data_IF_652616882767
#
_entry.id   IF_652616882767
#
_cell.length_a   1.000
_cell.length_b   1.000
_cell.length_c   1.000
_cell.angle_alpha   90.00
_cell.angle_beta   90.00
_cell.angle_gamma   90.00
#
_symmetry.space_group_name_H-M   'P 1'
#
loop_
_entity.id
_entity.type
_entity.pdbx_description
1 polymer ?
#
# COMPACT_ATOMS: atom_id res chain seq x y z
N UNK A 1 5.52 -25.43 3.68
CA UNK A 1 5.47 -24.08 2.59
C UNK A 1 4.56 -22.80 3.12
N UNK A 2 5.22 -21.56 3.94
CA UNK A 2 4.82 -20.88 4.40
C UNK A 2 3.59 -20.48 4.34
N UNK A 3 2.44 -20.51 4.88
CA UNK A 3 0.95 -19.96 4.59
C UNK A 3 1.32 -18.57 5.10
N UNK A 4 2.16 -18.31 5.59
CA UNK A 4 2.34 -17.37 6.35
C UNK A 4 3.37 -15.80 5.73
N UNK A 5 3.95 -15.81 4.78
CA UNK A 5 4.71 -14.68 3.51
C UNK A 5 4.27 -14.13 2.78
N UNK A 6 4.56 -13.15 3.13
CA UNK A 6 3.96 -12.06 2.19
C UNK A 6 3.72 -12.38 0.69
N UNK A 7 2.67 -12.60 0.01
CA UNK A 7 2.19 -12.87 -1.63
C UNK A 7 2.76 -11.64 -2.31
N UNK A 8 4.04 -11.83 -3.02
CA UNK A 8 3.92 -10.56 -3.86
C UNK A 8 3.49 -10.97 -5.43
N UNK A 9 2.59 -11.94 -5.36
CA UNK A 9 1.84 -12.01 -6.72
C UNK A 9 0.27 -12.01 -6.94
N UNK A 10 -0.25 -11.10 -5.67
CA UNK A 10 -1.32 -11.02 -5.98
C UNK A 10 -1.77 -9.93 -5.95
N UNK A 11 -2.57 -9.38 -6.86
CA UNK A 11 -3.61 -8.36 -6.70
C UNK A 11 -3.26 -7.34 -5.57
N UNK A 12 -2.95 -6.28 -5.53
CA UNK A 12 -2.66 -5.39 -4.46
C UNK A 12 -1.20 -5.26 -4.04
N UNK A 13 -0.46 -6.26 -4.88
CA UNK A 13 0.88 -6.35 -4.30
C UNK A 13 2.23 -5.17 -4.67
N UNK A 14 2.93 -4.39 -3.57
CA UNK A 14 3.94 -4.15 -4.24
C UNK A 14 5.05 -4.71 -3.17
N UNK A 15 6.36 -5.19 -4.30
CA UNK A 15 7.31 -5.67 -3.27
C UNK A 15 8.47 -5.36 -4.37
N UNK A 16 9.80 -5.98 -4.33
CA UNK A 16 10.87 -5.82 -5.04
C UNK A 16 11.28 -4.18 -5.46
N UNK A 17 11.96 -4.23 -6.33
CA UNK A 17 12.36 -2.78 -7.25
C UNK A 17 11.48 -1.74 -7.92
N UNK A 18 10.19 -1.34 -7.51
CA UNK A 18 9.30 -2.05 -7.03
C UNK A 18 8.69 -2.88 -8.22
N UNK A 19 7.90 -4.07 -8.37
CA UNK A 19 6.74 -4.72 -9.24
C UNK A 19 5.68 -4.37 -8.38
N UNK A 20 4.87 -3.95 -9.06
CA UNK A 20 2.86 -3.88 -8.99
C UNK A 20 2.45 -5.02 -9.32
N UNK A 21 1.27 -5.53 -9.07
CA UNK A 21 0.27 -6.11 -9.35
C UNK A 21 -0.88 -5.28 -8.94
N UNK A 22 -1.57 -5.00 -10.41
CA UNK A 22 -2.76 -4.61 -10.50
C UNK A 22 -3.93 -5.12 -10.19
N UNK A 23 -5.37 -4.86 -10.45
CA UNK A 23 -6.19 -5.66 -10.18
C UNK A 23 -6.83 -6.82 -10.48
N UNK A 24 -6.38 -6.92 -12.14
CA UNK A 24 -6.88 -7.92 -12.73
C UNK A 24 -5.41 -9.31 -12.79
N UNK A 25 -4.34 -8.60 -11.44
CA UNK A 25 -2.88 -9.57 -11.28
C UNK A 25 -2.19 -9.49 -12.56
N UNK A 26 -1.74 -8.32 -13.36
CA UNK A 26 -1.49 -7.55 -14.03
C UNK A 26 -0.16 -7.02 -13.69
N UNK A 27 0.98 -7.81 -13.19
CA UNK A 27 2.01 -7.03 -13.36
C UNK A 27 3.09 -5.84 -13.60
N UNK A 28 3.49 -5.45 -13.56
CA UNK A 28 4.45 -3.94 -14.17
C UNK A 28 5.47 -3.76 -13.00
N UNK A 29 6.07 -2.98 -13.46
CA UNK A 29 7.49 -2.33 -12.94
C UNK A 29 6.80 -0.85 -12.79
N UNK A 30 7.62 -0.26 -11.84
CA UNK A 30 7.40 1.32 -11.83
C UNK A 30 8.70 1.89 -11.35
N UNK A 31 9.20 2.65 -12.03
CA UNK A 31 10.87 3.27 -11.80
C UNK A 31 10.49 4.93 -11.17
N UNK A 32 10.87 4.85 -10.14
CA UNK A 32 10.44 6.27 -9.32
C UNK A 32 11.97 6.67 -9.24
N UNK A 33 12.04 7.61 -8.33
CA UNK A 33 13.35 8.25 -8.33
C UNK A 33 13.53 7.93 -6.41
N UNK A 34 15.15 7.71 -6.06
CA UNK A 34 15.05 7.89 -4.70
C UNK A 34 14.75 9.20 -4.15
N UNK A 35 14.79 9.32 -3.20
CA UNK A 35 14.26 10.29 -1.80
C UNK A 35 12.77 11.36 -2.44
N UNK A 36 11.85 10.63 -3.20
CA UNK A 36 10.69 11.23 -3.33
C UNK A 36 9.55 10.22 -2.76
N UNK A 37 8.61 10.69 -3.26
CA UNK A 37 6.93 11.17 -2.64
C UNK A 37 6.43 10.88 -3.63
N UNK A 38 5.57 9.48 -3.94
CA UNK A 38 4.49 9.13 -5.31
C UNK A 38 3.20 8.78 -4.59
N UNK A 39 2.06 9.26 -5.47
CA UNK A 39 0.74 9.13 -5.44
C UNK A 39 0.82 7.50 -6.15
N UNK A 40 0.42 6.66 -4.65
CA UNK A 40 0.44 5.54 -5.83
C UNK A 40 -1.04 4.84 -5.26
N UNK A 41 -2.17 5.33 -5.06
CA UNK A 41 -3.35 5.16 -4.52
C UNK A 41 -4.45 6.81 -4.09
N UNK A 42 -5.28 7.47 -5.10
CA UNK A 42 -5.99 8.16 -4.75
C UNK A 42 -7.42 8.09 -5.54
N UNK A 43 -8.26 8.04 -3.94
CA UNK A 43 -9.41 8.30 -4.35
C UNK A 43 -10.16 9.54 -3.02
N UNK A 44 -12.00 9.46 -3.17
CA UNK A 44 -12.40 10.32 -2.37
C UNK A 44 -12.11 10.23 -0.63
N UNK A 45 -11.63 9.06 -0.51
CA UNK A 45 -11.91 8.21 0.60
C UNK A 45 -10.92 7.66 1.23
N UNK A 46 -9.83 7.78 0.24
CA UNK A 46 -8.37 7.06 0.45
C UNK A 46 -6.99 7.75 -0.41
N UNK A 47 -6.60 7.99 -0.15
CA UNK A 47 -5.18 8.45 -0.47
C UNK A 47 -3.57 7.90 -0.08
N UNK A 48 -2.65 7.46 -0.32
CA UNK A 48 -1.67 6.79 0.07
C UNK A 48 -0.89 6.91 -1.35
N UNK A 49 0.55 7.78 -0.36
CA UNK A 49 1.49 8.15 -1.07
C UNK A 49 2.45 7.27 -0.40
N UNK A 50 3.77 6.97 -1.59
CA UNK A 50 4.72 6.03 -1.01
C UNK A 50 6.39 6.95 -0.92
N UNK A 51 6.77 6.91 0.10
CA UNK A 51 8.18 7.51 -0.33
C UNK A 51 9.02 6.08 -0.74
N UNK A 52 9.79 6.63 -1.41
CA UNK A 52 11.04 5.95 -2.79
C UNK A 52 12.14 6.11 -1.37
N UNK A 53 12.96 5.29 -1.31
CA UNK A 53 14.43 4.83 -1.27
C UNK A 53 15.14 3.97 -2.26
N UNK A 54 16.28 4.23 -2.25
CA UNK A 54 16.99 4.12 -3.82
C UNK A 54 18.30 4.01 -3.62
N UNK A 55 19.16 3.55 -4.53
CA UNK A 55 20.75 3.68 -4.90
C UNK A 55 21.06 3.81 -6.43
N UNK A 56 22.25 4.80 -6.00
CA UNK A 56 22.76 5.08 -7.54
C UNK A 56 24.61 5.34 -7.71
N UNK A 57 25.11 4.41 -8.58
CA UNK A 57 26.32 4.64 -9.23
C UNK A 57 26.53 5.57 -10.09
N UNK A 58 28.00 6.28 -10.61
CA UNK A 58 28.17 6.60 -11.67
C UNK A 58 28.20 6.27 -13.07
N UNK A 59 27.41 4.89 -13.77
CA UNK A 59 26.90 4.30 -14.24
C UNK A 59 26.06 3.55 -14.81
N UNK A 60 24.64 4.01 -13.98
CA UNK A 60 23.47 3.87 -14.08
C UNK A 60 22.61 4.58 -14.95
N UNK A 61 21.67 3.68 -15.59
CA UNK A 61 20.91 4.27 -16.47
C UNK A 61 19.70 4.60 -15.63
N UNK A 62 19.49 4.64 -14.60
CA UNK A 62 18.60 4.54 -13.70
C UNK A 62 18.40 4.45 -12.20
N UNK A 63 17.45 4.67 -11.34
CA UNK A 63 17.92 4.86 -9.69
C UNK A 63 17.38 3.08 -9.92
N UNK A 64 17.91 2.26 -8.76
CA UNK A 64 16.91 1.52 -8.49
C UNK A 64 16.24 1.40 -7.39
N UNK A 65 14.64 1.58 -6.82
CA UNK A 65 14.39 1.78 -5.93
C UNK A 65 13.72 1.22 -5.39
N UNK A 66 12.82 1.06 -4.06
CA UNK A 66 12.06 0.46 -3.02
C UNK A 66 11.03 1.21 -2.42
N UNK A 67 10.51 1.09 -1.65
CA UNK A 67 9.49 1.41 -1.02
C UNK A 67 9.98 1.58 0.41
N UNK A 68 10.34 2.78 1.19
CA UNK A 68 10.60 3.20 2.38
C UNK A 68 9.88 3.28 3.48
N UNK A 69 8.40 3.82 2.64
CA UNK A 69 7.53 4.08 3.91
C UNK A 69 5.96 4.61 3.02
N UNK A 70 5.14 4.65 3.98
CA UNK A 70 3.55 5.06 3.32
C UNK A 70 3.23 6.46 4.48
N UNK A 71 2.69 6.99 3.54
CA UNK A 71 1.53 8.28 4.56
C UNK A 71 0.03 7.89 3.72
N UNK A 72 -0.38 7.30 4.82
CA UNK A 72 -1.98 7.01 4.37
C UNK A 72 -2.60 7.95 5.14
N UNK A 73 -3.76 8.46 3.94
CA UNK A 73 -5.11 9.53 4.51
C UNK A 73 -6.23 8.71 4.54
N UNK A 74 -7.26 8.40 5.57
CA UNK A 74 -8.89 8.43 4.79
C UNK A 74 -9.04 9.20 6.16
N UNK A 75 -10.76 9.62 5.78
CA UNK A 75 -11.32 10.83 6.68
C UNK A 75 -10.36 12.05 7.08
N UNK A 76 -9.83 12.01 8.28
CA UNK A 76 -9.23 13.22 8.80
C UNK A 76 -8.27 12.30 9.57
N UNK A 77 -7.77 11.40 9.04
CA UNK A 77 -6.82 10.92 10.02
C UNK A 77 -5.62 10.60 9.18
N UNK A 78 -4.59 9.89 9.79
CA UNK A 78 -3.17 9.79 9.08
C UNK A 78 -2.08 8.95 9.45
N UNK A 79 -2.04 7.72 9.01
CA UNK A 79 -1.42 6.64 9.22
C UNK A 79 -0.07 7.06 8.62
N UNK A 80 0.64 6.49 9.32
CA UNK A 80 2.74 6.48 8.86
C UNK A 80 2.58 4.63 8.93
N UNK A 81 3.52 4.26 8.02
CA UNK A 81 4.19 2.66 8.04
C UNK A 81 5.52 3.18 7.61
N UNK A 82 6.77 2.98 8.26
CA UNK A 82 7.96 2.83 7.39
C UNK A 82 9.00 1.47 8.09
N UNK A 83 10.09 1.52 7.11
CA UNK A 83 10.83 0.50 7.78
C UNK A 83 12.42 1.61 8.13
N UNK A 84 12.56 0.99 9.06
CA UNK A 84 13.43 2.05 9.78
C UNK A 84 15.00 1.60 8.91
N UNK A 85 16.11 2.57 9.02
CA UNK A 85 17.48 1.88 8.12
C UNK A 85 18.11 1.34 9.11
N UNK A 86 18.61 0.79 8.54
CA UNK A 86 19.74 -0.38 9.80
C UNK A 86 21.33 -0.42 8.95
N UNK A 87 22.22 -1.16 9.87
CA UNK A 87 22.98 -1.17 9.54
C UNK A 87 23.41 -2.77 8.87
N UNK A 88 22.95 -3.71 9.75
CA UNK A 88 23.18 -5.04 9.70
C UNK A 88 21.16 -5.57 9.65
N UNK A 89 21.59 -6.94 9.14
CA UNK A 89 19.98 -7.49 9.27
C UNK A 89 20.09 -8.60 10.33
N UNK A 90 19.31 -8.30 11.50
CA UNK A 90 18.75 -9.54 12.20
C UNK A 90 17.24 -9.31 12.07
N UNK A 91 16.56 -11.02 11.56
CA UNK A 91 15.49 -11.10 12.08
C UNK A 91 14.62 -10.88 12.92
N UNK A 92 15.43 -10.65 14.24
CA UNK A 92 14.87 -11.05 15.87
C UNK A 92 14.74 -9.04 16.19
N UNK A 93 15.59 -8.37 15.11
CA UNK A 93 15.18 -6.89 15.16
C UNK A 93 14.05 -6.20 14.61
N UNK A 94 13.30 -5.52 15.97
CA UNK A 94 11.77 -5.00 14.81
C UNK A 94 12.38 -3.70 14.18
N UNK A 95 12.01 -3.47 12.86
CA UNK A 95 12.36 -2.25 12.32
C UNK A 95 11.30 -1.58 12.15
N UNK A 96 9.97 -1.79 11.93
CA UNK A 96 8.89 -1.00 11.80
C UNK A 96 9.11 0.26 12.86
N UNK A 97 8.52 1.25 11.67
CA UNK A 97 8.07 2.14 12.49
C UNK A 97 6.58 2.91 11.88
N UNK A 98 5.86 3.22 13.02
CA UNK A 98 4.71 3.67 13.08
C UNK A 98 3.77 4.42 13.77
N UNK A 99 2.69 5.54 13.33
CA UNK A 99 2.51 6.84 13.90
C UNK A 99 0.81 6.51 13.23
N UNK A 100 -0.01 7.11 14.42
CA UNK A 100 -1.05 7.85 13.96
C UNK A 100 -1.53 9.30 14.25
N UNK A 101 -1.96 10.18 13.45
CA UNK A 101 -2.18 11.30 13.57
C UNK A 101 -0.61 12.05 14.22
N UNK A 102 0.14 11.52 14.17
CA UNK A 102 1.21 12.36 14.23
C UNK A 102 2.23 11.72 15.73
N UNK A 103 1.25 10.73 16.49
CA UNK A 103 1.26 10.01 17.37
C UNK A 103 2.20 8.88 17.41
N UNK A 104 3.32 8.25 17.85
CA UNK A 104 3.89 6.81 17.72
C UNK A 104 3.14 5.70 18.30
N UNK A 105 3.21 4.84 17.22
CA UNK A 105 2.43 3.53 18.12
C UNK A 105 2.90 2.60 18.18
N UNK A 106 2.99 2.09 20.00
CA UNK A 106 3.71 0.97 20.58
C UNK A 106 2.88 0.18 20.35
N UNK A 107 3.58 -1.04 19.53
CA UNK A 107 3.10 -2.53 19.44
C UNK A 107 4.02 -3.59 20.24
N UNK A 108 3.50 -4.27 21.06
CA UNK A 108 4.60 -5.24 21.52
C UNK A 108 5.30 -6.47 20.29
N UNK A 109 6.46 -6.56 20.69
CA UNK A 109 6.75 -7.91 19.44
C UNK A 109 5.83 -8.97 20.25
N UNK A 110 6.22 -9.74 19.46
CA UNK A 110 5.22 -11.13 19.30
C UNK A 110 3.83 -11.10 18.36
N UNK A 111 3.93 -12.01 17.30
CA UNK A 111 2.80 -12.43 16.86
C UNK A 111 1.20 -12.49 17.20
N UNK A 112 0.14 -11.98 17.10
CA UNK A 112 -0.72 -11.32 17.63
C UNK A 112 -1.17 -10.33 18.19
N UNK A 113 0.03 -10.13 18.71
CA UNK A 113 -0.08 -8.56 19.15
C UNK A 113 -0.67 -7.87 18.59
N UNK A 114 -1.85 -6.88 19.04
CA UNK A 114 -2.48 -5.80 18.54
C UNK A 114 -2.88 -4.85 19.37
N UNK A 115 -2.99 -3.37 18.47
CA UNK A 115 -3.04 -2.33 18.79
C UNK A 115 -4.97 -1.83 18.19
N UNK A 116 -5.30 -0.89 18.78
CA UNK A 116 -6.43 -1.09 18.95
C UNK A 116 -6.30 1.14 18.58
N UNK A 117 -7.23 1.66 17.85
CA UNK A 117 -7.08 3.40 18.06
C UNK A 117 -8.29 3.96 18.98
N UNK A 118 -8.35 4.08 20.17
CA UNK A 118 -8.52 5.08 20.89
C UNK A 118 -9.25 6.14 19.95
N UNK A 119 -8.71 6.62 19.01
CA UNK A 119 -8.89 8.10 18.71
C UNK A 119 -9.67 8.10 17.49
N UNK A 120 -9.48 6.95 16.53
CA UNK A 120 -9.90 6.32 15.09
C UNK A 120 -10.43 5.50 15.38
N UNK A 121 -11.71 5.14 16.12
CA UNK A 121 -12.55 4.03 15.66
C UNK A 121 -12.76 3.27 14.45
N UNK A 122 -12.44 1.90 14.30
CA UNK A 122 -12.38 1.03 13.21
C UNK A 122 -10.85 1.10 12.69
N UNK A 123 -9.82 1.55 13.45
CA UNK A 123 -8.43 1.61 12.91
C UNK A 123 -8.05 0.48 13.75
N UNK A 124 -7.45 -0.90 13.47
CA UNK A 124 -6.18 -1.28 14.07
C UNK A 124 -4.95 -1.94 13.26
N UNK A 125 -3.98 -2.40 14.24
CA UNK A 125 -2.81 -2.77 13.72
C UNK A 125 -2.73 -4.32 14.60
N UNK A 126 -2.08 -5.33 13.87
CA UNK A 126 -1.66 -6.43 14.47
C UNK A 126 -0.79 -6.86 14.04
N UNK A 127 0.36 -7.55 14.46
CA UNK A 127 1.35 -8.12 13.82
C UNK A 127 0.68 -9.80 13.88
N UNK A 128 2.12 -9.65 12.78
CA UNK A 128 1.59 -11.53 11.70
C UNK A 128 2.73 -12.13 11.63
N UNK A 129 3.80 -11.70 12.70
CA UNK A 129 5.12 -12.32 13.00
C UNK A 129 5.28 -11.43 14.65
N UNK A 130 6.81 -12.35 14.90
CA UNK A 130 7.44 -11.77 15.99
C UNK A 130 7.78 -9.88 15.90
N UNK A 131 8.30 -9.96 14.34
CA UNK A 131 8.63 -8.36 14.50
C UNK A 131 8.57 -8.41 12.96
N UNK A 132 9.23 -7.51 12.56
CA UNK A 132 8.87 -6.44 10.81
C UNK A 132 8.00 -6.66 10.27
N UNK A 133 6.66 -7.53 10.80
CA UNK A 133 5.25 -7.83 9.73
C UNK A 133 3.94 -7.43 10.84
N UNK A 134 3.47 -6.30 10.04
CA UNK A 134 1.99 -5.96 10.61
C UNK A 134 1.24 -5.85 9.34
N UNK A 135 -0.27 -6.11 9.89
CA UNK A 135 -1.71 -5.82 9.04
C UNK A 135 -2.00 -4.45 9.49
N UNK A 136 -2.67 -3.76 8.95
CA UNK A 136 -2.89 -2.43 9.22
C UNK A 136 -4.69 -2.82 8.45
N UNK A 137 -5.70 -2.57 9.54
CA UNK A 137 -6.79 -2.82 8.90
C UNK A 137 -7.25 -0.95 9.43
N UNK A 138 -8.40 -0.69 8.46
CA UNK A 138 -9.33 0.59 8.70
C UNK A 138 -10.33 -0.22 8.14
N UNK A 139 -11.96 -0.51 8.83
CA UNK A 139 -12.90 -1.32 9.06
C UNK A 139 -13.79 -0.36 7.98
N UNK A 140 -13.77 -1.31 6.88
CA UNK A 140 -14.96 -0.98 5.42
C UNK A 140 -14.09 -0.15 4.07
N UNK A 141 -12.76 -0.02 4.99
CA UNK A 141 -12.39 1.15 3.55
C UNK A 141 -11.06 -0.25 3.20
N UNK A 142 -9.74 -0.49 3.74
CA UNK A 142 -8.95 -1.13 3.55
C UNK A 142 -7.87 -1.96 4.58
N UNK A 143 -7.37 -3.13 3.91
CA UNK A 143 -6.28 -3.52 4.37
C UNK A 143 -4.85 -3.69 4.05
N UNK A 144 -4.07 -3.25 4.66
CA UNK A 144 -2.22 -3.48 4.32
C UNK A 144 -1.99 -4.14 5.12
N UNK A 145 -0.96 -5.53 4.20
CA UNK A 145 -0.34 -6.13 5.44
C UNK A 145 1.25 -5.25 4.89
N UNK A 146 1.95 -5.15 5.63
CA UNK A 146 3.01 -4.66 5.48
C UNK A 146 4.52 -5.31 6.31
N UNK A 147 5.57 -5.20 5.46
CA UNK A 147 6.81 -6.35 5.91
C UNK A 147 7.58 -5.70 5.55
N UNK A 148 8.43 -5.60 6.75
CA UNK A 148 9.75 -5.14 6.14
C UNK A 148 10.84 -5.75 6.24
N UNK A 149 11.59 -5.46 4.89
CA UNK A 149 12.54 -7.12 4.50
C UNK A 149 13.91 -6.06 4.16
N UNK A 150 15.27 -6.91 4.06
CA UNK A 150 16.44 -6.44 3.78
C UNK A 150 16.65 -7.09 2.17
N UNK A 151 17.22 -5.67 1.67
CA UNK A 151 18.11 -5.87 0.33
C UNK A 151 19.14 -6.97 0.44
N UNK A 152 19.19 -8.36 -0.35
CA UNK A 152 20.43 -9.25 0.10
C UNK A 152 21.23 -9.00 -0.33
N UNK A 153 22.06 -9.46 -0.41
CA UNK A 153 23.60 -9.48 -1.56
C UNK A 153 23.46 -10.37 -2.54
N UNK A 154 22.60 -11.53 -2.14
CA UNK A 154 22.32 -11.73 -3.56
C UNK A 154 21.82 -11.53 -4.04
N UNK A 155 20.14 -10.76 -4.15
CA UNK A 155 19.70 -9.98 -5.09
C UNK A 155 20.31 -9.30 -5.26
N UNK A 156 21.03 -8.35 -4.79
CA UNK A 156 21.60 -7.43 -5.19
C UNK A 156 23.46 -7.75 -6.29
N UNK A 157 23.53 -9.09 -6.27
CA UNK A 157 24.49 -9.55 -7.29
C UNK A 157 23.21 -9.86 -8.32
N UNK A 158 22.20 -10.22 -8.03
CA UNK A 158 21.70 -10.69 -9.58
C UNK A 158 20.66 -9.65 -10.20
N UNK A 159 20.55 -8.55 -9.72
CA UNK A 159 20.12 -7.21 -10.23
C UNK A 159 21.05 -5.89 -10.05
N UNK A 160 22.56 -6.23 -9.93
CA UNK A 160 23.09 -5.38 -10.12
C UNK A 160 22.89 -4.12 -9.55
N UNK A 161 22.47 -4.27 -7.77
CA UNK A 161 21.88 -3.08 -7.15
C UNK A 161 23.31 -2.50 -6.88
N UNK A 162 24.37 -2.89 -6.80
CA UNK A 162 25.63 -2.26 -5.94
C UNK A 162 25.67 -2.14 -4.51
N UNK A 163 24.82 -2.94 -4.37
CA UNK A 163 24.62 -2.74 -2.23
C UNK A 163 24.99 -4.51 -2.46
N UNK A 164 26.69 -3.74 -1.30
CA UNK A 164 27.18 -4.71 -0.99
C UNK A 164 26.65 -5.75 0.64
N UNK A 165 26.22 -5.05 1.37
CA UNK A 165 25.42 -5.41 2.74
C UNK A 165 24.20 -5.63 2.75
N UNK A 166 23.23 -6.21 3.53
CA UNK A 166 21.90 -6.32 3.75
C UNK A 166 21.72 -5.24 5.03
N UNK A 167 21.85 -4.54 5.00
CA UNK A 167 21.52 -3.14 5.80
C UNK A 167 20.24 -2.22 5.18
N UNK A 168 20.30 -2.22 3.82
CA UNK A 168 19.23 -1.49 3.03
C UNK A 168 18.05 -2.28 3.41
N UNK A 169 17.03 -1.29 4.19
CA UNK A 169 15.64 -2.28 4.68
C UNK A 169 14.15 -1.54 4.12
N UNK A 170 13.56 -2.05 3.43
CA UNK A 170 12.00 -1.22 2.52
C UNK A 170 11.00 -2.33 2.73
N UNK A 171 9.90 -2.01 2.26
CA UNK A 171 8.26 -2.41 2.44
C UNK A 171 8.20 -3.36 1.42
N UNK A 172 7.88 -4.46 1.41
CA UNK A 172 6.90 -5.35 0.64
C UNK A 172 5.78 -5.11 1.34
N UNK A 173 4.82 -4.86 0.53
CA UNK A 173 3.07 -4.77 0.51
C UNK A 173 1.51 -5.46 0.05
N UNK A 174 1.11 -5.67 0.80
CA UNK A 174 -0.46 -5.86 0.31
C UNK A 174 -1.53 -5.41 0.22
N UNK A 175 -1.66 -4.82 -0.53
CA UNK A 175 -3.36 -4.47 -0.72
C UNK A 175 -4.40 -4.79 -0.96
N UNK A 176 -5.13 -4.72 -0.08
CA UNK A 176 -6.76 -4.77 -0.15
C UNK A 176 -7.46 -3.89 0.23
N UNK A 177 -8.18 -3.78 -0.70
CA UNK A 177 -9.16 -2.54 -0.72
C UNK A 177 -10.98 -2.87 -0.81
N UNK A 178 -11.93 -2.51 0.10
CA UNK A 178 -13.31 -2.42 0.38
C UNK A 178 -13.97 -1.70 -0.58
N UNK A 179 -13.74 -0.03 -0.35
CA UNK A 179 -14.69 0.43 -0.64
C UNK A 179 -13.96 1.76 -1.58
N UNK A 180 -13.39 1.10 -3.04
CA UNK A 180 -12.33 2.11 -3.64
C UNK A 180 -13.55 2.57 -5.04
N UNK A 181 -14.30 3.33 -5.47
CA UNK A 181 -14.43 3.91 -6.32
C UNK A 181 -14.08 4.05 -7.46
N UNK A 182 -15.63 3.60 -8.80
CA UNK A 182 -14.91 3.77 -9.83
C UNK A 182 -13.56 4.73 -10.33
N UNK A 183 -13.90 5.89 -9.67
CA UNK A 183 -12.58 6.29 -9.90
C UNK A 183 -11.40 7.13 -9.46
N UNK A 184 -11.01 5.63 -8.72
CA UNK A 184 -10.02 5.94 -8.06
C UNK A 184 -8.95 6.01 -9.30
N UNK A 185 -7.46 6.44 -8.75
CA UNK A 185 -6.15 6.79 -9.61
C UNK A 185 -5.09 6.85 -8.60
N UNK A 186 -3.63 6.77 -9.24
CA UNK A 186 -2.76 6.83 -9.21
C UNK A 186 -1.78 4.89 -9.57
N UNK A 187 -0.17 5.32 -9.12
CA UNK A 187 0.08 4.14 -9.90
C UNK A 187 -0.64 2.64 -9.88
N UNK A 188 -0.52 2.43 -9.00
CA UNK A 188 -1.22 1.06 -8.13
C UNK A 188 -3.04 1.42 -8.43
N UNK A 189 -3.60 2.27 -7.99
CA UNK A 189 -5.20 2.87 -7.57
C UNK A 189 -5.61 2.51 -9.35
N UNK A 190 -4.90 3.16 -10.06
CA UNK A 190 -5.64 3.18 -11.78
C UNK A 190 -5.92 2.35 -12.23
N UNK A 191 -5.43 0.66 -11.99
CA UNK A 191 -5.57 -0.45 -12.45
C UNK A 191 -7.07 -1.00 -11.71
N UNK A 192 -7.33 -0.16 -10.64
CA UNK A 192 -8.84 -0.50 -9.76
C UNK A 192 -10.03 -0.01 -10.25
N UNK A 193 -9.82 1.24 -11.32
CA UNK A 193 -10.50 1.69 -12.17
C UNK A 193 -11.81 1.33 -13.21
N UNK A 194 -12.81 1.68 -13.11
CA UNK A 194 -13.91 1.29 -13.85
C UNK A 194 -13.66 1.64 -15.17
N UNK A 195 -13.02 2.67 -15.58
CA UNK A 195 -12.62 2.60 -17.17
C UNK A 195 -11.19 2.33 -17.50
N UNK A 196 -10.43 1.65 -16.74
CA UNK A 196 -8.82 1.32 -16.85
C UNK A 196 -8.66 0.32 -17.86
N UNK A 197 -8.26 0.59 -18.79
CA UNK A 197 -7.98 -0.29 -19.99
C UNK A 197 -5.91 -0.42 -20.03
N UNK A 198 -5.67 -1.54 -19.82
CA UNK A 198 -4.33 -2.21 -19.47
C UNK A 198 -3.43 -1.57 -20.36
N UNK A 199 -2.39 -0.96 -20.20
CA UNK A 199 -1.54 -0.10 -21.30
C UNK A 199 -0.18 -1.28 -20.93
N UNK A 200 -0.24 -2.23 -20.32
CA UNK A 200 1.06 -2.91 -20.13
C UNK A 200 1.13 -3.53 -21.02
N UNK A 201 2.56 -3.72 -21.49
CA UNK A 201 3.20 -4.65 -22.73
C UNK A 201 3.05 -5.60 -22.29
N UNK A 202 2.35 -6.56 -22.84
CA UNK A 202 1.90 -8.56 -22.75
C UNK A 202 3.63 -8.95 -23.29
N UNK A 203 3.30 -10.05 -22.73
CA UNK A 203 4.87 -10.78 -23.46
C UNK A 203 6.23 -10.32 -23.28
N UNK A 204 6.11 -9.47 -22.08
CA UNK A 204 8.16 -8.87 -21.68
C UNK A 204 8.30 -8.61 -20.28
N UNK A 205 9.55 -9.52 -19.87
CA UNK A 205 9.16 -10.17 -18.41
C UNK A 205 8.96 -8.85 -17.48
N UNK A 206 9.41 -7.91 -17.56
CA UNK A 206 9.40 -6.44 -16.84
C UNK A 206 8.88 -5.14 -17.63
N UNK A 207 7.02 -5.46 -17.81
CA UNK A 207 6.53 -4.54 -18.35
C UNK A 207 6.59 -3.27 -17.14
N UNK A 208 7.22 -1.54 -17.58
CA UNK A 208 7.35 -0.67 -17.23
C UNK A 208 6.01 -0.14 -17.42
N UNK A 209 5.82 0.68 -16.45
CA UNK A 209 4.45 1.44 -16.55
C UNK A 209 4.22 2.80 -16.00
N UNK A 210 3.76 3.99 -16.58
CA UNK A 210 3.72 4.87 -15.89
C UNK A 210 4.86 5.82 -15.83
N UNK A 211 4.69 7.31 -15.72
CA UNK A 211 6.17 7.91 -15.48
C UNK A 211 6.10 8.66 -14.46
N UNK A 212 7.05 9.21 -13.75
CA UNK A 212 7.06 9.87 -12.29
C UNK A 212 6.45 11.08 -12.48
N UNK A 213 6.30 11.88 -13.50
CA UNK A 213 5.96 13.31 -13.17
C UNK A 213 4.35 12.70 -13.21
N UNK A 214 3.82 11.79 -13.60
CA UNK A 214 2.15 11.83 -13.46
C UNK A 214 1.72 11.81 -11.89
N UNK A 215 2.37 10.83 -10.91
CA UNK A 215 2.24 10.48 -9.74
C UNK A 215 3.17 11.05 -8.83
N UNK A 216 4.07 12.15 -8.62
CA UNK A 216 5.12 13.04 -8.03
C UNK A 216 3.96 13.70 -6.98
N UNK A 217 4.20 13.71 -5.85
CA UNK A 217 3.69 14.43 -4.47
C UNK A 217 5.05 15.05 -4.07
N UNK A 218 4.52 16.32 -3.49
CA UNK A 218 5.01 17.58 -3.10
C UNK A 218 5.50 16.70 -1.32
N UNK A 219 5.10 16.10 -0.63
CA UNK A 219 5.42 15.53 0.65
C UNK A 219 4.49 14.29 0.86
N UNK A 220 4.95 13.13 1.70
CA UNK A 220 4.02 11.65 2.03
C UNK A 220 2.88 12.06 2.41
N UNK A 221 2.27 13.42 2.99
CA UNK A 221 0.86 13.34 3.33
C UNK A 221 0.24 14.63 2.62
N UNK A 222 0.77 15.09 1.32
CA UNK A 222 0.47 16.22 0.40
C UNK A 222 -0.45 15.60 -0.64
N UNK A 223 -1.34 16.33 -0.57
CA UNK A 223 -2.76 15.98 -1.97
C UNK A 223 -3.20 17.03 -3.14
N UNK A 224 -1.64 17.27 -3.45
CA UNK A 224 -1.61 18.63 -4.35
C UNK A 224 -1.98 18.16 -5.38
N UNK A 225 -1.86 17.43 -6.40
CA UNK A 225 -1.59 16.78 -7.46
C UNK A 225 -3.01 16.39 -8.67
N UNK A 226 -2.34 16.34 -9.79
CA UNK A 226 -3.63 16.05 -11.03
C UNK A 226 -4.22 14.70 -10.85
N UNK A 227 -3.99 13.65 -10.08
CA UNK A 227 -3.98 12.43 -10.01
C UNK A 227 -5.08 12.45 -8.30
N UNK A 228 -4.92 13.49 -7.51
CA UNK A 228 -5.55 13.55 -6.34
C UNK A 228 -6.86 13.88 -6.26
N UNK A 229 -7.66 13.28 -5.69
CA UNK A 229 -9.27 13.30 -5.37
C UNK A 229 -9.67 12.79 -4.40
N UNK A 230 -8.89 13.07 -3.25
CA UNK A 230 -8.80 12.64 -1.71
C UNK A 230 -10.02 14.15 -1.45
N UNK A 231 -10.92 13.79 -0.61
CA UNK A 231 -11.52 14.70 0.29
C UNK A 231 -11.92 14.51 1.25
N UNK A 232 -11.42 13.39 2.22
CA UNK A 232 -11.60 12.87 3.64
C UNK A 232 -13.01 12.53 3.68
N UNK A 233 -13.82 12.07 2.29
CA UNK A 233 -15.36 11.65 2.50
C UNK A 233 -15.06 10.30 1.92
N UNK A 234 -15.76 9.60 2.54
CA UNK A 234 -16.70 8.36 2.55
C UNK A 234 -17.81 8.35 1.65
N UNK A 235 -17.88 7.96 0.21
CA UNK A 235 -18.85 7.95 -0.95
C UNK A 235 -19.62 7.14 0.16
N UNK A 236 -21.13 7.14 0.50
CA UNK A 236 -21.99 6.59 0.91
C UNK A 236 -22.41 5.55 0.06
N UNK A 237 -22.28 4.39 0.10
CA UNK A 237 -22.58 3.32 -0.35
C UNK A 237 -24.10 3.42 -0.17
N UNK A 238 -24.95 3.34 -1.34
CA UNK A 238 -26.47 3.49 -1.79
C UNK A 238 -26.99 2.33 -0.87
N UNK A 239 -27.23 1.72 0.25
CA UNK A 239 -28.00 1.02 1.15
C UNK A 239 -28.95 0.83 0.26
N UNK A 240 -28.70 0.19 -0.81
CA UNK A 240 -30.88 -0.09 -1.05
C UNK A 240 -31.46 -0.76 0.13
N UNK A 241 -32.68 0.05 0.71
CA UNK A 241 -33.35 -0.05 1.56
C UNK A 241 -34.37 -1.46 0.63
N UNK A 242 -34.45 -2.51 1.14
CA UNK A 242 -35.12 -3.24 0.51
C UNK A 242 -36.80 -2.92 1.57
N UNK A 243 -37.59 -2.05 1.17
CA UNK A 243 -38.85 -1.90 1.64
C UNK A 243 -39.34 -3.02 1.36
N UNK A 244 -39.47 -4.09 2.40
CA UNK A 244 -40.81 -5.38 2.49
C UNK A 244 -41.97 -4.46 2.53
N UNK A 245 -42.89 -4.16 1.51
CA UNK A 245 -44.29 -3.68 1.73
C UNK A 245 -44.83 -4.59 1.74
N UNK A 246 -45.39 -5.07 3.25
CA UNK A 246 -46.63 -6.06 3.69
C UNK A 246 -47.64 -5.71 2.85
N UNK A 247 -48.27 -6.09 2.27
CA UNK A 247 -49.81 -5.88 1.64
C UNK A 247 -50.83 -6.94 2.72
N UNK A 248 -51.67 -6.22 3.76
CA UNK A 248 -52.54 -6.76 4.09
C UNK A 248 -53.44 -7.54 3.46
N UNK A 249 -53.84 -8.78 3.45
CA UNK A 249 -54.56 -9.51 3.34
C UNK A 249 -55.96 -9.15 3.85
N UNK A 250 -56.84 -8.51 2.24
CA UNK A 250 -58.45 -8.46 2.60
C UNK A 250 -58.61 -9.85 2.37
N UNK A 251 -59.49 -10.29 3.33
CA UNK A 251 -60.63 -10.95 3.29
C UNK A 251 -61.60 -10.72 2.72
N UNK A 252 -62.20 -11.73 1.44
CA UNK A 252 -63.38 -11.32 0.89
C UNK A 252 -64.19 -12.59 1.09
N UNK A 253 -65.24 -12.26 1.95
CA UNK A 253 -66.43 -13.00 1.75
C UNK A 253 -67.76 -13.24 0.59
N UNK A 254 -67.20 -14.18 0.13
CA UNK A 254 -69.23 -14.97 -0.01
C UNK A 254 -69.45 -16.52 0.16
#
# INVERSE_FOLDING_TARGET
>A
MDAWAMNCNRAGSVCQDPRFVGAYSIAFYFHGKRDQDLCIVSDSNLHINAHFTGNRYQDMKRDFTWVQSLGILFDNHRIFVGAKKTATWDNTIDRLDLNLDGKPIYLSEGEGANWESITAPGVSITRSRDTNTVTIEVEGNFQIKATVVPITKRESWIHEYGINEDYFAHLDLGFKFYSLSGAVNGVLGQTYSSNYTSRVKMGVDMPVLGGQKEFSSSSLFSTDRAVAKFSGIALASSKKFFFFCHLPLFYLLV
#
